data_IF_970633084064
#
_entry.id   IF_970633084064
#
_cell.length_a   1.000
_cell.length_b   1.000
_cell.length_c   1.000
_cell.angle_alpha   90.00
_cell.angle_beta   90.00
_cell.angle_gamma   90.00
#
_symmetry.space_group_name_H-M   'P 1'
#
loop_
_entity.id
_entity.type
_entity.pdbx_description
1 polymer ?
#
# COMPACT_ATOMS: atom_id res chain seq x y z
N UNK A 1 28.58 5.16 4.40
CA UNK A 1 27.91 5.26 5.42
C UNK A 1 27.99 3.32 5.60
N UNK A 2 27.40 2.85 4.54
CA UNK A 2 27.25 1.22 5.00
C UNK A 2 28.80 0.41 5.33
N UNK A 3 29.38 0.60 4.23
CA UNK A 3 30.96 -0.23 4.06
C UNK A 3 31.49 -0.44 5.91
N UNK A 4 31.25 0.38 6.52
CA UNK A 4 31.72 0.48 8.21
C UNK A 4 31.34 -0.51 8.84
N UNK A 5 29.96 -0.59 8.35
CA UNK A 5 29.21 -1.35 9.03
C UNK A 5 29.08 -3.24 8.80
N UNK A 6 30.09 -3.67 7.54
CA UNK A 6 30.46 -4.48 7.31
C UNK A 6 31.44 -5.37 8.22
N UNK A 7 31.45 -6.21 8.23
CA UNK A 7 30.57 -7.77 7.98
C UNK A 7 29.59 -7.99 9.41
N UNK A 8 29.11 -6.89 10.46
CA UNK A 8 28.09 -6.58 11.20
C UNK A 8 26.98 -7.71 10.72
N UNK A 9 26.73 -8.75 11.62
CA UNK A 9 25.51 -9.63 11.61
C UNK A 9 23.92 -9.28 11.81
N UNK A 10 23.39 -9.04 11.02
CA UNK A 10 21.82 -8.55 10.53
C UNK A 10 21.28 -9.82 10.12
N UNK A 11 19.67 -9.74 10.56
CA UNK A 11 18.40 -10.34 10.19
C UNK A 11 17.58 -9.71 8.95
N UNK A 12 17.87 -8.60 8.32
CA UNK A 12 17.32 -8.10 7.47
C UNK A 12 17.52 -6.51 8.16
N UNK A 13 16.37 -5.56 6.59
CA UNK A 13 17.08 -4.07 6.53
C UNK A 13 15.37 -3.70 6.97
N UNK A 14 15.00 -2.92 7.84
CA UNK A 14 13.87 -1.68 7.57
C UNK A 14 14.55 -0.34 6.97
N UNK A 15 13.09 -0.58 5.92
CA UNK A 15 13.49 1.03 5.28
C UNK A 15 12.54 2.18 5.12
N UNK A 16 12.63 2.75 5.55
CA UNK A 16 11.14 4.44 5.78
C UNK A 16 11.76 5.59 5.40
N UNK A 17 11.70 6.09 3.37
CA UNK A 17 12.03 7.09 3.27
C UNK A 17 11.31 7.16 1.94
N UNK A 18 11.48 8.30 1.56
CA UNK A 18 10.65 8.64 0.08
C UNK A 18 10.14 9.76 0.10
N UNK A 19 10.14 10.95 0.86
CA UNK A 19 9.13 11.93 0.45
C UNK A 19 10.23 13.23 0.19
N UNK A 20 11.68 13.22 0.26
CA UNK A 20 12.27 14.08 -1.37
C UNK A 20 12.35 13.55 -2.53
N UNK A 21 11.96 12.67 -2.65
CA UNK A 21 12.11 11.95 -4.06
C UNK A 21 10.93 12.01 -4.77
N UNK A 22 9.87 12.62 -4.30
CA UNK A 22 8.30 13.10 -4.83
C UNK A 22 8.49 13.67 -6.28
N UNK A 23 9.87 14.30 -6.64
CA UNK A 23 10.61 15.11 -7.95
C UNK A 23 10.74 13.98 -8.71
N UNK A 24 10.96 12.87 -8.60
CA UNK A 24 11.68 11.94 -9.45
C UNK A 24 10.97 10.61 -9.03
N UNK A 25 9.36 10.41 -8.99
CA UNK A 25 8.94 8.81 -8.48
C UNK A 25 9.18 8.04 -10.08
N UNK A 26 9.58 8.24 -10.91
CA UNK A 26 10.24 7.62 -11.77
C UNK A 26 11.59 6.61 -11.57
N UNK A 27 12.69 7.25 -11.07
CA UNK A 27 13.79 7.21 -10.41
C UNK A 27 13.80 6.43 -9.35
N UNK A 28 12.88 6.63 -8.69
CA UNK A 28 12.41 6.07 -7.09
C UNK A 28 12.42 4.32 -7.34
N UNK A 29 11.38 3.78 -8.23
CA UNK A 29 11.44 2.84 -8.19
C UNK A 29 12.56 1.73 -8.78
N UNK A 30 13.06 2.26 -9.36
CA UNK A 30 14.63 1.53 -9.69
C UNK A 30 16.06 2.05 -8.89
N UNK A 31 16.01 2.99 -8.65
CA UNK A 31 16.98 3.43 -7.08
C UNK A 31 16.57 2.38 -5.79
N UNK A 32 15.22 2.24 -5.43
CA UNK A 32 14.78 1.52 -4.22
C UNK A 32 15.25 -0.18 -4.85
N UNK A 33 15.29 -0.70 -6.15
CA UNK A 33 15.64 -2.38 -6.20
C UNK A 33 16.78 -2.29 -6.38
N UNK A 34 17.99 -0.72 -6.62
CA UNK A 34 19.61 -0.88 -7.30
C UNK A 34 19.60 -1.24 -5.09
N UNK A 35 19.46 -0.37 -4.60
CA UNK A 35 19.86 0.02 -3.13
C UNK A 35 19.41 -1.39 -2.59
N UNK A 36 18.52 -2.23 -2.84
CA UNK A 36 18.03 -3.66 -1.78
C UNK A 36 19.30 -4.15 -2.43
N UNK A 37 19.54 -4.48 -3.73
CA UNK A 37 20.42 -5.35 -4.58
C UNK A 37 21.79 -5.33 -4.07
N UNK A 38 22.44 -3.72 -3.92
CA UNK A 38 23.91 -2.99 -3.10
C UNK A 38 24.25 -3.38 -2.04
N UNK A 39 22.55 -3.38 -0.88
CA UNK A 39 23.18 -3.80 0.15
C UNK A 39 23.09 -5.68 0.80
N UNK A 40 22.41 -5.61 -0.54
CA UNK A 40 22.26 -7.65 -0.47
C UNK A 40 23.89 -8.07 -0.51
N UNK A 41 24.45 -7.74 -1.90
CA UNK A 41 25.70 -7.97 -2.26
C UNK A 41 26.74 -7.58 -1.73
N UNK A 42 26.86 -6.04 -0.94
CA UNK A 42 27.74 -5.84 0.06
C UNK A 42 27.55 -7.10 1.70
N UNK A 43 26.42 -7.58 1.95
CA UNK A 43 26.27 -8.55 2.88
C UNK A 43 26.90 -10.47 2.02
N UNK A 44 26.54 -10.33 1.22
CA UNK A 44 26.64 -11.02 0.32
C UNK A 44 25.29 -12.53 0.74
N UNK A 45 24.57 -11.64 1.11
CA UNK A 45 23.56 -12.45 1.70
C UNK A 45 21.79 -11.94 0.85
N UNK A 46 21.12 -12.64 0.80
CA UNK A 46 19.36 -12.29 0.16
C UNK A 46 19.07 -12.24 1.65
N UNK A 47 19.43 -11.09 2.15
CA UNK A 47 18.85 -10.26 3.30
C UNK A 47 17.16 -9.85 3.22
N UNK A 48 16.18 -10.29 3.79
CA UNK A 48 14.90 -9.58 3.84
C UNK A 48 15.07 -7.92 4.07
N UNK A 49 14.34 -7.47 2.96
CA UNK A 49 14.14 -5.64 3.46
C UNK A 49 12.14 -6.14 3.32
N UNK A 50 12.09 -4.86 4.56
CA UNK A 50 10.62 -4.48 4.97
C UNK A 50 10.57 -3.27 4.81
N UNK A 51 9.39 -2.45 3.91
CA UNK A 51 9.32 -1.56 3.30
C UNK A 51 8.06 -0.22 4.30
N UNK A 52 8.39 0.64 4.77
CA UNK A 52 7.28 1.26 4.97
C UNK A 52 6.94 2.60 3.77
N UNK A 53 5.85 2.11 3.61
CA UNK A 53 4.97 3.17 2.23
C UNK A 53 4.61 3.90 3.25
N UNK A 54 4.80 5.28 2.55
CA UNK A 54 4.75 6.65 2.60
C UNK A 54 3.25 6.80 3.18
N UNK A 55 3.26 7.11 4.25
CA UNK A 55 1.56 7.77 4.68
C UNK A 55 1.20 8.84 3.43
N UNK A 56 -0.28 8.83 3.90
CA UNK A 56 -1.14 10.26 3.34
C UNK A 56 -0.47 11.33 3.91
N UNK A 57 -0.50 12.28 3.01
CA UNK A 57 0.03 13.34 3.25
C UNK A 57 -0.67 14.77 2.38
N UNK A 58 -1.55 15.72 3.03
CA UNK A 58 -2.17 16.74 1.97
C UNK A 58 -1.06 18.29 1.85
N UNK A 59 -0.11 18.11 0.88
CA UNK A 59 0.29 19.48 0.77
C UNK A 59 -0.18 20.64 0.75
N UNK A 60 -0.81 21.55 2.14
CA UNK A 60 -0.96 22.48 2.22
C UNK A 60 -0.54 24.03 1.47
N UNK A 61 0.14 23.76 0.40
CA UNK A 61 0.17 24.74 -0.45
C UNK A 61 1.70 24.98 -0.80
N UNK A 62 2.64 24.01 -0.56
CA UNK A 62 4.33 24.50 -0.24
C UNK A 62 4.86 24.69 -1.91
N UNK A 63 5.76 25.63 -1.93
CA UNK A 63 6.18 25.94 -3.05
C UNK A 63 7.13 24.69 -4.14
N UNK A 64 6.57 23.56 -3.08
CA UNK A 64 6.97 21.84 -4.06
C UNK A 64 5.38 21.15 -3.66
N UNK A 65 4.76 20.58 -4.91
CA UNK A 65 3.56 20.24 -4.54
C UNK A 65 4.26 18.82 -4.55
N UNK A 66 4.34 18.06 -2.82
CA UNK A 66 4.50 17.10 -2.68
C UNK A 66 3.48 15.74 -2.94
N UNK A 67 3.01 15.30 -3.84
CA UNK A 67 2.54 14.50 -4.49
C UNK A 67 3.15 13.06 -3.79
N UNK A 68 2.83 12.01 -2.89
CA UNK A 68 3.53 10.87 -2.79
C UNK A 68 2.29 9.40 -3.03
N UNK A 69 1.54 10.26 -4.17
CA UNK A 69 0.71 8.87 -5.27
C UNK A 69 1.94 8.20 -5.96
N UNK A 70 2.74 8.85 -6.53
CA UNK A 70 3.49 8.18 -7.86
C UNK A 70 4.79 7.19 -6.41
N UNK A 71 4.85 7.74 -5.26
CA UNK A 71 6.14 7.66 -4.53
C UNK A 71 5.47 6.32 -4.01
N UNK A 72 3.98 6.39 -3.65
CA UNK A 72 3.56 5.14 -2.97
C UNK A 72 3.81 3.84 -3.96
N UNK A 73 3.25 4.06 -5.26
CA UNK A 73 3.47 3.12 -6.31
C UNK A 73 4.32 2.76 -6.93
N UNK A 74 5.30 3.27 -7.19
CA UNK A 74 6.68 2.77 -7.03
C UNK A 74 7.44 2.39 -5.76
N UNK A 75 7.43 2.56 -4.79
CA UNK A 75 7.43 2.05 -3.73
C UNK A 75 6.58 0.34 -3.49
N UNK A 76 5.75 0.30 -4.25
CA UNK A 76 4.58 -0.68 -4.39
C UNK A 76 5.30 -1.98 -5.24
N UNK A 77 5.60 -1.35 -6.75
CA UNK A 77 5.87 -1.75 -7.44
C UNK A 77 7.11 -2.35 -7.64
N UNK A 78 8.02 -1.68 -6.74
CA UNK A 78 9.64 -2.07 -6.05
C UNK A 78 10.04 -3.63 -5.09
N UNK A 79 8.48 -3.25 -4.68
CA UNK A 79 9.06 -4.37 -3.96
C UNK A 79 8.12 -5.94 -3.81
N UNK A 80 7.11 -5.45 -5.06
CA UNK A 80 6.62 -6.58 -5.85
C UNK A 80 7.00 -7.40 -6.84
N UNK A 81 8.42 -6.51 -7.38
CA UNK A 81 9.33 -7.31 -8.23
C UNK A 81 10.73 -7.43 -7.91
N UNK A 82 10.89 -7.45 -6.21
CA UNK A 82 11.26 -7.87 -5.43
C UNK A 82 11.54 -9.18 -4.55
N UNK A 83 12.11 -10.42 -4.51
CA UNK A 83 12.66 -11.54 -3.41
C UNK A 83 12.74 -10.92 -2.07
N UNK A 84 12.21 -11.56 -1.70
CA UNK A 84 12.41 -11.36 -0.04
C UNK A 84 12.26 -10.21 0.12
N UNK A 85 11.01 -9.41 0.08
CA UNK A 85 11.22 -7.70 0.47
C UNK A 85 9.48 -7.66 0.54
N UNK A 86 8.88 -6.96 1.51
CA UNK A 86 7.46 -6.82 1.95
C UNK A 86 7.22 -5.25 2.51
N UNK A 87 6.17 -4.73 2.23
CA UNK A 87 5.43 -3.62 2.19
C UNK A 87 4.39 -3.66 3.39
N UNK A 88 5.32 -2.51 4.57
CA UNK A 88 3.75 -1.80 5.43
C UNK A 88 2.77 -0.67 4.74
N UNK A 89 1.79 -1.13 4.95
CA UNK A 89 0.75 -0.03 4.66
C UNK A 89 0.73 0.67 6.11
N UNK A 90 0.92 2.15 5.52
CA UNK A 90 0.71 3.57 6.76
C UNK A 90 -0.21 4.55 6.09
N UNK A 91 -1.25 4.08 4.94
CA UNK A 91 -2.30 4.79 4.85
C UNK A 91 -3.41 5.79 6.31
N UNK A 92 -3.13 4.96 7.59
CA UNK A 92 -3.89 5.63 8.20
C UNK A 92 -3.11 6.16 9.49
N UNK A 93 -2.23 6.39 9.24
CA UNK A 93 -1.04 7.09 10.43
C UNK A 93 -0.95 8.63 9.52
N UNK A 94 -1.23 8.41 8.65
CA UNK A 94 -1.08 9.87 7.92
C UNK A 94 -1.42 11.18 8.58
N UNK A 95 -1.22 12.48 8.46
CA UNK A 95 -2.00 13.53 8.66
C UNK A 95 -1.93 14.68 8.02
N UNK A 96 -3.11 15.16 7.91
CA UNK A 96 -2.99 16.15 6.43
C UNK A 96 -2.26 17.16 6.39
N UNK A 97 -1.85 17.70 7.48
CA UNK A 97 -0.40 19.04 7.62
C UNK A 97 0.24 18.82 8.15
N UNK A 98 0.73 17.72 8.40
CA UNK A 98 2.12 17.32 9.23
C UNK A 98 2.66 16.25 8.66
N UNK A 99 4.11 16.38 7.90
CA UNK A 99 4.48 15.14 7.00
C UNK A 99 5.49 14.51 7.88
N UNK A 100 5.77 14.88 9.17
CA UNK A 100 6.04 13.80 9.98
C UNK A 100 5.04 13.22 11.15
N UNK A 101 4.43 12.03 10.56
CA UNK A 101 3.11 11.30 11.15
C UNK A 101 3.36 11.16 12.81
N UNK A 102 3.21 10.90 13.50
CA UNK A 102 2.77 11.58 15.18
C UNK A 102 3.11 10.03 15.65
N UNK A 103 1.79 9.03 15.00
CA UNK A 103 1.61 7.82 15.17
C UNK A 103 2.87 6.55 14.69
N UNK A 104 3.74 6.59 15.71
CA UNK A 104 4.81 5.47 15.16
C UNK A 104 4.70 3.88 15.95
N UNK A 105 3.56 4.03 16.54
CA UNK A 105 3.66 3.17 16.74
C UNK A 105 2.90 1.74 16.18
N UNK A 106 1.86 1.88 15.64
CA UNK A 106 1.10 1.39 14.67
C UNK A 106 2.39 0.85 13.35
N UNK A 107 2.74 1.69 13.05
CA UNK A 107 4.35 1.83 11.88
C UNK A 107 5.57 0.50 12.43
N UNK A 108 5.91 0.79 13.92
CA UNK A 108 6.88 -0.40 14.62
C UNK A 108 6.28 -1.76 14.61
N UNK A 109 4.74 -1.93 15.21
CA UNK A 109 3.90 -3.31 15.01
C UNK A 109 3.66 -3.92 13.91
N UNK A 110 3.84 -3.43 13.01
CA UNK A 110 3.22 -4.06 11.48
C UNK A 110 4.88 -4.52 11.29
N UNK A 111 5.70 -3.48 11.36
CA UNK A 111 7.00 -4.02 10.83
C UNK A 111 7.48 -5.40 11.66
N UNK A 112 7.18 -5.30 12.69
CA UNK A 112 7.34 -6.59 13.87
C UNK A 112 6.60 -7.46 13.63
N UNK A 113 5.61 -7.65 13.21
CA UNK A 113 4.63 -8.79 12.29
C UNK A 113 4.96 -8.95 11.75
N UNK A 114 5.53 -8.23 10.33
CA UNK A 114 6.46 -8.70 9.03
C UNK A 114 7.23 -9.89 9.48
N UNK A 115 8.48 -8.91 10.26
CA UNK A 115 9.56 -9.85 10.43
C UNK A 115 9.82 -11.18 11.51
N UNK A 116 8.30 -10.96 12.13
CA UNK A 116 7.77 -12.22 12.92
C UNK A 116 7.45 -13.48 12.04
N UNK A 117 6.74 -12.63 10.86
CA UNK A 117 6.21 -13.89 9.61
C UNK A 117 7.23 -14.58 8.96
N UNK A 118 7.26 -13.64 8.46
CA UNK A 118 8.53 -13.57 7.00
C UNK A 118 9.92 -13.62 7.53
N UNK A 119 10.67 -13.31 8.62
CA UNK A 119 11.72 -13.48 9.12
C UNK A 119 11.92 -14.58 10.22
N UNK A 120 11.09 -14.51 10.81
CA UNK A 120 11.38 -15.46 12.18
C UNK A 120 9.77 -16.97 12.03
N UNK A 121 9.73 -16.90 11.05
CA UNK A 121 8.47 -18.15 10.10
C UNK A 121 7.39 -18.57 11.36
N UNK A 122 7.04 -16.77 12.22
CA UNK A 122 5.47 -17.02 12.69
C UNK A 122 4.07 -16.99 12.15
N UNK A 123 3.06 -17.97 12.57
CA UNK A 123 2.29 -18.04 11.95
C UNK A 123 1.39 -17.08 12.28
N UNK A 124 1.61 -15.66 11.98
CA UNK A 124 0.68 -14.86 11.62
C UNK A 124 0.21 -13.71 10.98
N UNK A 125 -0.68 -12.98 11.19
CA UNK A 125 -1.08 -12.14 9.67
C UNK A 125 -0.45 -10.48 10.19
N UNK A 126 0.21 -10.54 9.14
CA UNK A 126 1.11 -9.62 8.71
C UNK A 126 1.13 -8.47 7.86
N UNK A 127 0.69 -9.43 6.59
CA UNK A 127 0.56 -8.03 5.38
C UNK A 127 -0.56 -7.33 5.02
N UNK A 128 -0.93 -6.05 4.95
CA UNK A 128 -1.81 -5.42 4.26
C UNK A 128 -3.08 -6.18 3.15
N UNK A 129 -3.78 -6.09 3.22
CA UNK A 129 -4.82 -6.66 2.25
C UNK A 129 -4.21 -5.90 0.65
N UNK A 130 -4.38 -6.87 0.04
CA UNK A 130 -3.67 -6.32 -1.65
C UNK A 130 -5.13 -7.13 -2.66
N UNK A 131 -5.21 -6.19 -3.68
CA UNK A 131 -6.23 -6.63 -4.50
C UNK A 131 -5.40 -8.04 -5.77
N UNK A 132 -5.96 -9.77 -5.36
CA UNK A 132 -5.64 -10.23 -6.70
C UNK A 132 -6.50 -10.46 -7.48
N UNK A 133 -8.05 -10.68 -7.34
CA UNK A 133 -8.89 -10.95 -8.23
C UNK A 133 -9.93 -9.73 -8.39
N UNK A 134 -10.26 -9.32 -9.68
CA UNK A 134 -11.61 -8.28 -10.05
C UNK A 134 -12.65 -9.00 -11.03
N UNK A 135 -13.69 -8.90 -10.71
CA UNK A 135 -14.88 -9.56 -11.34
C UNK A 135 -15.79 -8.35 -11.74
N UNK A 136 -16.36 -8.45 -13.10
CA UNK A 136 -17.15 -7.42 -13.37
C UNK A 136 -18.21 -8.15 -13.34
N UNK A 137 -20.05 -7.47 -13.04
CA UNK A 137 -20.85 -8.18 -13.37
C UNK A 137 -22.25 -7.10 -13.63
N UNK A 138 -23.19 -6.91 -14.30
CA UNK A 138 -24.21 -6.48 -14.35
C UNK A 138 -24.38 -5.55 -12.92
N UNK A 139 -24.51 -4.67 -12.87
CA UNK A 139 -24.81 -4.09 -11.89
C UNK A 139 -23.96 -3.86 -10.71
N UNK A 140 -22.84 -4.72 -10.45
CA UNK A 140 -21.75 -4.92 -9.39
C UNK A 140 -20.33 -4.82 -10.13
N UNK A 141 -19.05 -4.69 -9.15
CA UNK A 141 -17.54 -5.02 -9.38
C UNK A 141 -17.15 -6.13 -8.18
N UNK A 142 -16.89 -6.99 -8.04
CA UNK A 142 -16.24 -7.81 -7.23
C UNK A 142 -14.73 -7.35 -7.19
N UNK A 143 -14.23 -7.33 -6.08
CA UNK A 143 -12.75 -6.91 -5.89
C UNK A 143 -12.18 -8.11 -4.87
N UNK A 144 -11.50 -9.03 -5.17
CA UNK A 144 -11.05 -9.97 -4.16
C UNK A 144 -9.63 -9.41 -3.27
N UNK A 145 -9.30 -10.03 -2.53
CA UNK A 145 -8.11 -9.56 -1.55
C UNK A 145 -7.29 -10.78 -1.00
N UNK A 146 -6.38 -10.52 -1.13
CA UNK A 146 -5.40 -11.68 -0.16
C UNK A 146 -5.13 -11.07 1.27
N UNK A 147 -4.33 -11.22 2.06
CA UNK A 147 -4.02 -11.21 3.22
C UNK A 147 -5.07 -10.83 4.27
N UNK A 148 -6.11 -11.16 3.97
CA UNK A 148 -7.78 -10.65 4.84
C UNK A 148 -7.96 -10.81 6.40
N UNK A 149 -6.58 -11.86 6.34
CA UNK A 149 -6.55 -12.84 7.82
C UNK A 149 -8.20 -13.03 8.04
N UNK A 150 -8.93 -12.90 9.30
CA UNK A 150 -10.33 -13.47 9.44
C UNK A 150 -11.51 -12.53 8.44
N UNK A 151 -10.93 -11.70 7.62
CA UNK A 151 -11.81 -10.83 6.33
C UNK A 151 -11.80 -9.60 6.43
N UNK A 152 -12.17 -9.13 5.21
CA UNK A 152 -11.82 -7.29 5.38
C UNK A 152 -13.19 -6.66 6.36
N UNK A 153 -13.09 -5.42 6.67
CA UNK A 153 -13.37 -4.34 7.35
C UNK A 153 -13.87 -3.05 7.16
N UNK A 154 -14.86 -2.70 6.72
CA UNK A 154 -15.14 -1.57 5.79
C UNK A 154 -15.53 -0.85 7.37
N UNK A 155 -14.76 0.44 7.90
CA UNK A 155 -15.05 1.02 8.70
C UNK A 155 -15.54 2.31 8.26
N UNK A 156 -16.93 2.95 9.15
CA UNK A 156 -17.51 3.70 8.98
C UNK A 156 -16.95 5.18 8.71
N UNK A 157 -17.18 5.69 7.54
CA UNK A 157 -16.69 7.28 6.77
C UNK A 157 -16.67 7.00 5.31
N UNK A 158 -16.35 8.27 4.97
CA UNK A 158 -15.75 8.22 3.57
C UNK A 158 -15.31 7.23 2.94
N UNK A 159 -15.58 6.51 2.19
CA UNK A 159 -14.68 5.19 1.72
C UNK A 159 -14.04 6.07 0.48
N UNK A 160 -13.03 6.59 0.25
CA UNK A 160 -11.87 7.16 -0.34
C UNK A 160 -11.63 6.22 -1.81
N UNK A 161 -12.51 5.70 -2.69
CA UNK A 161 -13.19 5.35 -3.92
C UNK A 161 -13.68 6.54 -5.19
N UNK A 162 -12.30 6.66 -6.19
CA UNK A 162 -13.14 7.29 -7.37
C UNK A 162 -13.70 6.24 -7.87
N UNK A 163 -14.80 6.39 -9.21
CA UNK A 163 -15.03 5.46 -9.85
C UNK A 163 -15.82 5.98 -10.97
N UNK A 164 -15.50 5.62 -11.99
CA UNK A 164 -15.98 6.19 -13.55
C UNK A 164 -16.10 5.14 -14.15
N UNK A 165 -17.83 5.31 -14.76
CA UNK A 165 -17.61 4.34 -16.17
C UNK A 165 -18.01 5.19 -16.98
N UNK A 166 -17.18 4.29 -18.44
CA UNK A 166 -17.36 4.86 -19.53
C UNK A 166 -16.69 6.05 -19.39
N UNK A 167 -15.89 6.85 -18.71
CA UNK A 167 -15.20 7.86 -18.43
C UNK A 167 -16.18 8.85 -17.52
N UNK A 168 -17.80 8.93 -17.11
CA UNK A 168 -18.55 9.31 -16.40
C UNK A 168 -18.37 9.04 -14.69
N UNK A 169 -18.23 9.96 -13.86
CA UNK A 169 -18.34 9.61 -12.67
C UNK A 169 -19.56 8.78 -12.31
N UNK A 170 -20.07 8.28 -11.25
CA UNK A 170 -21.17 7.23 -11.22
C UNK A 170 -21.09 7.46 -9.47
N UNK A 171 -22.55 6.88 -9.43
CA UNK A 171 -23.02 6.67 -7.64
C UNK A 171 -22.59 5.21 -7.41
N UNK A 172 -22.08 5.42 -6.03
CA UNK A 172 -21.88 3.67 -5.80
C UNK A 172 -22.05 3.47 -4.27
N UNK A 173 -22.42 2.10 -3.88
CA UNK A 173 -22.58 1.98 -2.50
C UNK A 173 -21.39 0.84 -2.53
N UNK A 174 -20.82 -0.03 -1.28
CA UNK A 174 -19.90 -0.96 -1.24
C UNK A 174 -20.60 -1.86 0.12
N UNK A 175 -20.12 -3.25 0.15
CA UNK A 175 -20.44 -3.88 1.10
C UNK A 175 -18.86 -4.39 1.00
N UNK A 176 -18.52 -5.21 2.32
CA UNK A 176 -17.06 -6.43 2.46
C UNK A 176 -17.48 -7.26 3.66
N UNK A 177 -17.73 -8.34 2.64
CA UNK A 177 -17.56 -9.84 3.24
C UNK A 177 -16.37 -10.49 2.95
N UNK A 178 -15.83 -11.44 4.00
CA UNK A 178 -14.64 -12.39 4.19
C UNK A 178 -13.40 -11.55 3.54
N UNK A 179 -12.88 -11.92 2.29
CA UNK A 179 -11.96 -11.74 1.04
C UNK A 179 -12.39 -10.39 0.38
N UNK A 180 -13.94 -10.68 0.19
CA UNK A 180 -14.45 -9.12 -0.99
C UNK A 180 -15.32 -8.05 -0.92
N UNK A 181 -14.45 -7.26 -1.44
CA UNK A 181 -15.41 -5.90 -1.31
C UNK A 181 -15.87 -6.16 -2.46
N UNK A 182 -17.55 -5.95 -2.46
CA UNK A 182 -18.65 -5.26 -3.62
C UNK A 182 -18.66 -4.20 -4.35
N UNK A 183 -18.54 -3.71 -5.30
CA UNK A 183 -19.01 -2.06 -5.24
C UNK A 183 -20.35 -2.30 -6.33
N UNK A 184 -21.24 -1.70 -5.51
CA UNK A 184 -22.55 -2.17 -6.41
C UNK A 184 -22.80 -0.33 -7.35
N UNK A 185 -22.87 -0.40 -8.45
CA UNK A 185 -22.87 0.14 -9.20
C UNK A 185 -24.64 0.47 -10.12
N UNK A 186 -25.20 1.22 -10.06
CA UNK A 186 -26.63 1.04 -10.20
C UNK A 186 -26.13 1.20 -12.22
N UNK A 187 -26.78 0.24 -13.07
CA UNK A 187 -26.97 0.41 -14.43
C UNK A 187 -25.72 -0.17 -15.12
N UNK A 188 -24.68 -0.47 -14.16
CA UNK A 188 -23.38 -0.94 -14.90
C UNK A 188 -23.93 -1.91 -15.65
N UNK A 189 -23.38 -2.34 -16.98
CA UNK A 189 -23.35 -3.04 -17.91
C UNK A 189 -21.71 -3.64 -17.88
N UNK A 190 -21.97 -5.18 -18.47
CA UNK A 190 -20.68 -6.25 -18.14
C UNK A 190 -19.80 -5.38 -19.16
N UNK A 191 -20.37 -5.20 -20.27
CA UNK A 191 -19.75 -4.58 -21.50
C UNK A 191 -18.92 -3.09 -21.11
N UNK A 192 -19.54 -2.01 -20.09
CA UNK A 192 -18.49 -0.95 -19.62
C UNK A 192 -17.46 -0.85 -19.51
N UNK A 193 -17.12 -0.03 -19.38
CA UNK A 193 -15.24 0.66 -19.22
C UNK A 193 -15.46 0.78 -17.57
N UNK A 194 -14.71 0.13 -16.64
CA UNK A 194 -14.77 0.67 -15.36
C UNK A 194 -13.41 1.14 -15.00
N UNK A 195 -13.21 1.86 -14.43
CA UNK A 195 -12.08 2.43 -13.82
C UNK A 195 -12.24 2.96 -12.45
N UNK A 196 -11.79 2.22 -11.69
CA UNK A 196 -11.97 2.44 -9.67
C UNK A 196 -10.87 3.17 -9.37
N UNK A 197 -10.55 3.96 -8.33
CA UNK A 197 -9.56 3.76 -7.22
C UNK A 197 -9.75 4.54 -6.38
N UNK A 198 -9.15 3.54 -5.48
CA UNK A 198 -9.03 3.33 -3.88
C UNK A 198 -7.87 3.96 -3.11
N UNK A 199 -7.77 5.25 -2.48
CA UNK A 199 -6.61 5.66 -1.88
C UNK A 199 -5.46 6.17 -2.48
N UNK A 200 -5.62 6.33 -3.81
CA UNK A 200 -5.39 7.22 -4.81
C UNK A 200 -5.29 8.37 -5.16
N UNK A 201 -4.94 9.60 -3.39
CA UNK A 201 -5.15 10.26 -3.58
C UNK A 201 -3.83 10.70 -2.37
N UNK A 202 -3.76 12.19 -2.60
CA UNK A 202 -2.82 12.66 -1.92
C UNK A 202 -3.19 12.94 -0.02
N UNK A 203 -4.34 12.59 0.60
CA UNK A 203 -4.26 12.15 1.76
C UNK A 203 -5.95 11.54 1.78
N UNK A 204 -5.97 10.85 2.67
CA UNK A 204 -7.30 10.27 2.81
C UNK A 204 -7.35 9.43 4.58
N UNK A 205 -8.41 9.30 4.84
CA UNK A 205 -8.59 8.12 5.95
C UNK A 205 -9.07 6.96 4.94
N UNK A 206 -8.13 5.71 4.94
CA UNK A 206 -8.38 4.93 4.93
C UNK A 206 -9.74 4.07 5.25
N UNK A 207 -10.53 3.43 4.95
CA UNK A 207 -11.63 2.82 5.51
C UNK A 207 -11.64 0.92 4.88
N UNK A 208 -11.00 0.18 4.84
CA UNK A 208 -10.84 -0.57 4.06
C UNK A 208 -9.50 -1.28 4.85
N UNK A 209 -9.55 -2.41 5.64
CA UNK A 209 -8.99 -3.24 7.09
C UNK A 209 -9.23 -4.34 6.68
N UNK A 210 -7.90 -5.73 6.83
CA UNK A 210 -8.67 -6.77 6.95
C UNK A 210 -9.02 -6.60 9.05
N UNK A 211 -9.01 -7.94 10.04
CA UNK A 211 -9.99 -8.08 10.88
C UNK A 211 -8.60 -7.82 11.67
N UNK A 212 -7.55 -7.75 11.45
CA UNK A 212 -6.35 -7.82 12.69
C UNK A 212 -5.71 -6.04 12.47
N UNK A 213 -6.38 -5.43 11.51
CA UNK A 213 -6.25 -3.63 11.71
C UNK A 213 -5.56 -3.09 10.70
N UNK A 214 -4.84 -3.97 9.89
CA UNK A 214 -3.86 -3.51 8.35
C UNK A 214 -5.11 -3.08 7.63
N UNK A 215 -4.34 -1.60 7.26
CA UNK A 215 -5.13 -0.82 6.21
C UNK A 215 -4.92 -1.52 4.62
N UNK A 216 -5.82 -1.80 3.75
CA UNK A 216 -5.30 -2.49 2.34
C UNK A 216 -5.05 -1.00 1.95
N UNK A 217 -4.05 -1.68 0.83
CA UNK A 217 -2.69 -0.95 -0.50
C UNK A 217 -3.99 -0.07 -0.79
N UNK A 218 -3.45 1.21 -1.46
CA UNK A 218 -4.35 1.81 -2.73
C UNK A 218 -4.10 0.88 -3.94
N UNK A 219 -5.55 1.06 -4.63
CA UNK A 219 -4.90 0.14 -5.93
C UNK A 219 -6.14 0.88 -6.80
N UNK A 220 -5.72 0.42 -8.06
CA UNK A 220 -6.58 0.35 -9.44
C UNK A 220 -6.61 -0.25 -10.28
N UNK A 221 -8.37 -0.20 -10.21
CA UNK A 221 -8.97 -1.41 -11.16
C UNK A 221 -9.18 -0.55 -12.40
N UNK A 222 -9.12 -1.33 -13.92
CA UNK A 222 -9.40 -1.38 -15.09
C UNK A 222 -10.23 -2.25 -15.78
N UNK A 223 -11.65 -2.11 -15.90
CA UNK A 223 -11.99 -3.60 -16.44
C UNK A 223 -13.06 -3.41 -17.41
#
# INVERSE_FOLDING_TARGET
>A
KIAPLLPYGIRGFLWYQGEEDTNYPHLHRELLKQMIRCWRDAWQRQLPFLLVQLPTYKNPGGWNPLDYVPIRQAQEEAIRGTDCAWLVCTLDVGMPYEIHPKQKQPVGQRLAYQALHHVYGQELASDPPQVWHVEKRDGELRIRFSDCAGGLRLRHGNTPIRLTVNGETRIWTCTAEQDTLTIHIPGLRVTDRVRLEYAVVDYCEPTLFNSVGHPALPFTVVV
#
